data_IF_260984258973
#
_entry.id   IF_260984258973
#
_cell.length_a   1.000
_cell.length_b   1.000
_cell.length_c   1.000
_cell.angle_alpha   90.00
_cell.angle_beta   90.00
_cell.angle_gamma   90.00
#
_symmetry.space_group_name_H-M   'P 1'
#
loop_
_entity.id
_entity.type
_entity.pdbx_description
1 polymer ?
#
# COMPACT_ATOMS: atom_id res chain seq x y z
N UNK A 1 6.25 -6.16 -1.69
CA UNK A 1 5.84 -6.33 -0.43
C UNK A 1 6.65 -8.19 -0.30
N UNK A 2 7.03 -7.85 1.36
CA UNK A 2 7.81 -9.04 1.55
C UNK A 2 7.09 -9.96 3.08
N UNK A 3 6.79 -10.99 3.28
CA UNK A 3 6.55 -11.47 4.74
C UNK A 3 7.50 -11.28 5.61
N UNK A 4 8.89 -11.51 5.34
CA UNK A 4 10.25 -11.77 5.85
C UNK A 4 10.60 -10.19 6.27
N UNK A 5 9.80 -9.18 6.23
CA UNK A 5 9.99 -7.73 6.27
C UNK A 5 10.14 -7.52 7.58
N UNK A 6 10.92 -6.89 8.23
CA UNK A 6 10.67 -6.72 10.07
C UNK A 6 9.82 -5.94 10.63
N UNK A 7 8.97 -5.61 9.84
CA UNK A 7 7.88 -4.48 9.96
C UNK A 7 6.67 -5.36 9.19
N UNK A 8 5.32 -5.41 9.97
CA UNK A 8 4.06 -6.23 9.64
C UNK A 8 3.41 -5.27 8.40
N UNK A 9 3.93 -3.66 8.93
CA UNK A 9 3.54 -2.89 8.12
C UNK A 9 3.91 -3.17 6.65
N UNK A 10 4.63 -3.72 6.11
CA UNK A 10 5.72 -3.72 4.91
C UNK A 10 4.91 -4.96 4.02
N UNK A 11 3.37 -5.40 4.65
CA UNK A 11 3.25 -6.47 3.78
C UNK A 11 1.51 -6.76 4.20
N UNK A 12 0.62 -6.93 3.62
CA UNK A 12 -0.60 -7.26 4.04
C UNK A 12 -0.85 -8.46 3.67
N UNK A 13 -1.60 -9.17 4.67
CA UNK A 13 -1.81 -10.55 4.84
C UNK A 13 -3.49 -10.95 4.50
N UNK A 14 -3.71 -12.53 3.60
CA UNK A 14 -4.30 -12.76 3.31
C UNK A 14 -5.76 -12.65 4.38
N UNK A 15 -5.30 -13.19 5.54
CA UNK A 15 -5.89 -13.38 7.10
C UNK A 15 -5.50 -12.16 8.08
N UNK A 16 -5.28 -11.26 7.91
CA UNK A 16 -5.33 -9.92 8.40
C UNK A 16 -6.74 -9.41 8.30
N UNK A 17 -7.64 -9.00 9.60
CA UNK A 17 -8.46 -8.27 9.56
C UNK A 17 -8.97 -7.06 9.31
N UNK A 18 -10.58 -6.60 8.68
CA UNK A 18 -10.44 -5.53 8.07
C UNK A 18 -9.65 -4.14 8.63
N UNK A 19 -9.80 -3.92 10.28
CA UNK A 19 -9.14 -3.09 10.82
C UNK A 19 -7.83 -2.91 10.84
N UNK A 20 -7.28 -3.94 10.98
CA UNK A 20 -5.84 -4.40 10.18
C UNK A 20 -5.37 -4.13 8.71
N UNK A 21 -6.12 -4.69 8.33
CA UNK A 21 -6.13 -3.66 6.62
C UNK A 21 -6.35 -2.21 6.59
N UNK A 22 -7.40 -1.95 6.65
CA UNK A 22 -7.26 -0.31 6.79
C UNK A 22 -6.04 0.45 7.91
N UNK A 23 -5.89 0.15 9.13
CA UNK A 23 -4.91 0.69 9.41
C UNK A 23 -3.35 0.52 8.35
N UNK A 24 -3.35 -0.67 8.02
CA UNK A 24 -1.77 -1.16 7.19
C UNK A 24 -2.22 0.12 5.75
N UNK A 25 -3.36 0.44 5.25
CA UNK A 25 -3.13 1.13 4.14
C UNK A 25 -3.07 2.70 4.57
N UNK A 26 -3.72 3.08 5.44
CA UNK A 26 -3.61 4.60 5.97
C UNK A 26 -2.22 4.77 5.96
N UNK A 27 -1.35 3.83 7.10
CA UNK A 27 0.02 3.80 6.95
C UNK A 27 0.89 3.85 6.28
N UNK A 28 0.84 3.43 4.83
CA UNK A 28 1.53 3.53 3.98
C UNK A 28 2.48 4.67 3.58
N UNK A 29 3.45 4.54 3.58
CA UNK A 29 4.39 5.58 3.03
C UNK A 29 3.96 5.78 1.35
N UNK A 30 3.71 6.90 1.53
CA UNK A 30 3.39 7.64 -0.13
C UNK A 30 4.48 8.43 -0.26
N UNK A 31 4.25 8.95 -2.14
CA UNK A 31 5.28 10.22 -2.36
C UNK A 31 4.87 11.45 -1.88
N UNK A 32 5.44 12.43 -2.08
CA UNK A 32 5.25 13.87 -1.95
C UNK A 32 4.29 14.57 -2.40
N UNK A 33 3.14 15.30 -2.17
CA UNK A 33 2.16 16.30 -3.02
C UNK A 33 1.05 15.33 -2.75
N UNK A 34 -0.34 15.64 -3.43
CA UNK A 34 -1.64 15.16 -3.04
C UNK A 34 -2.17 14.86 -4.12
N UNK A 35 -1.48 14.52 -5.10
CA UNK A 35 -1.64 13.81 -6.50
C UNK A 35 -1.73 12.42 -6.67
N UNK A 36 -3.02 12.00 -6.85
CA UNK A 36 -3.81 10.63 -7.22
C UNK A 36 -2.86 10.02 -8.59
N UNK A 37 -1.71 9.80 -9.17
CA UNK A 37 -1.92 9.45 -10.21
C UNK A 37 -0.61 8.24 -10.45
N UNK A 38 -0.23 7.62 -11.33
CA UNK A 38 0.62 6.52 -12.13
C UNK A 38 1.30 7.43 -12.59
N UNK A 39 2.53 7.30 -11.69
CA UNK A 39 4.05 8.43 -12.44
C UNK A 39 5.32 7.94 -12.34
N UNK A 40 6.13 7.73 -13.05
CA UNK A 40 7.77 7.16 -12.50
C UNK A 40 8.23 7.08 -11.67
N UNK A 41 8.40 8.80 -11.33
CA UNK A 41 8.58 9.70 -9.75
C UNK A 41 7.87 9.42 -8.83
N UNK A 42 6.61 8.47 -8.84
CA UNK A 42 5.90 8.30 -7.64
C UNK A 42 5.12 6.55 -7.48
N UNK A 43 6.36 5.82 -7.47
CA UNK A 43 6.36 4.23 -6.77
C UNK A 43 5.70 3.70 -5.97
N UNK A 44 5.47 5.03 -5.13
CA UNK A 44 4.59 4.70 -3.71
C UNK A 44 3.27 4.34 -4.29
N UNK A 45 2.29 6.04 -4.49
CA UNK A 45 1.24 5.89 -5.32
C UNK A 45 0.84 5.46 -6.35
N UNK A 46 1.89 4.75 -7.02
CA UNK A 46 1.48 3.53 -8.15
C UNK A 46 1.22 2.69 -7.68
N UNK A 47 1.85 1.96 -6.89
CA UNK A 47 1.80 0.67 -6.40
C UNK A 47 0.55 0.82 -5.29
N UNK A 48 0.33 1.58 -4.76
CA UNK A 48 -1.35 1.79 -3.92
C UNK A 48 -2.59 1.44 -5.39
N UNK A 49 -2.42 2.07 -6.16
CA UNK A 49 -3.05 1.96 -7.55
C UNK A 49 -3.65 1.12 -7.74
N UNK A 50 -2.22 0.16 -8.26
CA UNK A 50 -2.18 -1.20 -8.71
C UNK A 50 -2.59 -2.39 -8.04
N UNK A 51 -2.25 -1.86 -6.08
CA UNK A 51 -3.46 -2.62 -6.24
C UNK A 51 -4.69 -2.76 -5.70
N UNK A 52 -5.35 -1.41 -5.93
CA UNK A 52 -6.85 -1.18 -5.72
C UNK A 52 -7.53 -1.68 -7.05
N UNK A 53 -6.21 -1.18 -8.33
CA UNK A 53 -7.33 -2.32 -9.84
C UNK A 53 -6.99 -3.71 -9.79
N UNK A 54 -6.38 -4.14 -8.89
CA UNK A 54 -6.50 -5.75 -8.95
C UNK A 54 -7.30 -5.98 -8.09
N UNK A 55 -8.13 -5.40 -7.21
CA UNK A 55 -9.32 -6.11 -6.53
C UNK A 55 -10.92 -5.24 -6.70
N UNK A 56 -10.31 -4.16 -7.71
CA UNK A 56 -12.01 -3.42 -7.92
C UNK A 56 -12.63 -4.04 -9.05
#
# INVERSE_FOLDING_TARGET
>A
MAKSAGSGYNYIALDDSSDVIRKKIQRAVTDSGDEIITREDKPAMTNLLNIFSGVS
#
